data_IF_153033631514
#
_entry.id   IF_153033631514
#
_cell.length_a   1.000
_cell.length_b   1.000
_cell.length_c   1.000
_cell.angle_alpha   90.00
_cell.angle_beta   90.00
_cell.angle_gamma   90.00
#
_symmetry.space_group_name_H-M   'P 1'
#
loop_
_entity.id
_entity.type
_entity.pdbx_description
1 polymer ?
#
# COMPACT_ATOMS: atom_id res chain seq x y z
N UNK A 1 -53.26 23.44 31.15
CA UNK A 1 -53.89 22.23 30.55
C UNK A 1 -52.73 22.25 29.46
N UNK A 2 -51.41 21.73 29.37
CA UNK A 2 -51.01 21.00 28.78
C UNK A 2 -51.11 20.48 27.20
N UNK A 3 -49.99 20.52 26.72
CA UNK A 3 -48.54 20.41 26.53
C UNK A 3 -47.75 19.84 25.22
N UNK A 4 -46.67 19.90 25.15
CA UNK A 4 -46.12 19.38 24.34
C UNK A 4 -45.80 19.13 22.73
N UNK A 5 -45.02 19.14 22.17
CA UNK A 5 -43.17 19.13 22.42
C UNK A 5 -42.41 18.91 20.57
N UNK A 6 -41.93 20.18 20.94
CA UNK A 6 -40.66 19.93 20.10
C UNK A 6 -40.28 18.57 19.53
N UNK A 7 -40.23 18.23 18.04
CA UNK A 7 -39.21 17.31 17.98
C UNK A 7 -37.52 17.31 18.15
N UNK A 8 -37.12 17.58 18.43
CA UNK A 8 -35.31 17.84 18.93
C UNK A 8 -34.95 16.22 18.44
N UNK A 9 -33.92 16.41 17.77
CA UNK A 9 -32.82 15.54 18.12
C UNK A 9 -32.84 14.38 16.42
N UNK A 10 -31.91 14.45 15.53
CA UNK A 10 -31.40 13.47 14.99
C UNK A 10 -30.18 13.92 14.04
N UNK A 11 -28.90 14.61 14.83
CA UNK A 11 -27.62 15.02 14.32
C UNK A 11 -26.65 14.70 14.23
N UNK A 12 -26.53 13.36 15.28
CA UNK A 12 -25.49 12.00 15.69
C UNK A 12 -25.36 11.09 15.00
N UNK A 13 -25.73 10.85 14.30
CA UNK A 13 -25.55 9.88 13.24
C UNK A 13 -24.61 10.33 12.27
N UNK A 14 -24.02 11.03 11.87
CA UNK A 14 -23.43 11.35 10.76
C UNK A 14 -21.60 10.97 11.24
N UNK A 15 -21.29 11.46 11.87
CA UNK A 15 -19.94 11.76 12.41
C UNK A 15 -18.68 10.64 13.07
N UNK A 16 -20.01 9.85 14.21
CA UNK A 16 -19.94 8.45 14.31
C UNK A 16 -19.91 6.98 13.44
N UNK A 17 -20.70 7.46 12.82
CA UNK A 17 -21.03 6.28 11.16
C UNK A 17 -19.79 6.60 10.80
N UNK A 18 -19.33 7.70 10.16
CA UNK A 18 -18.31 8.25 9.37
C UNK A 18 -17.01 7.86 9.68
N UNK A 19 -16.86 7.81 11.51
CA UNK A 19 -15.34 7.19 12.31
C UNK A 19 -15.72 5.78 11.70
N UNK A 20 -16.62 4.98 12.47
CA UNK A 20 -16.94 3.57 12.46
C UNK A 20 -16.47 3.12 11.01
N UNK A 21 -17.07 3.45 9.81
CA UNK A 21 -16.71 3.19 8.35
C UNK A 21 -15.02 3.16 8.40
N UNK A 22 -14.62 4.64 8.88
CA UNK A 22 -13.20 4.40 8.35
C UNK A 22 -12.25 3.36 8.65
N UNK A 23 -12.68 2.98 10.51
CA UNK A 23 -11.87 2.31 11.13
C UNK A 23 -12.22 0.83 10.62
N UNK A 24 -13.28 0.41 9.66
CA UNK A 24 -13.78 -1.17 9.11
C UNK A 24 -12.40 -0.87 7.88
N UNK A 25 -12.75 0.30 7.64
CA UNK A 25 -11.83 0.57 6.25
C UNK A 25 -10.30 0.46 7.15
N UNK A 26 -10.05 0.60 7.43
CA UNK A 26 -8.58 0.70 8.14
C UNK A 26 -8.43 -0.71 8.72
N UNK A 27 -9.10 -1.82 9.26
CA UNK A 27 -9.18 -3.01 9.94
C UNK A 27 -9.33 -3.87 8.18
N UNK A 28 -10.01 -3.67 7.47
CA UNK A 28 -9.64 -4.17 5.85
C UNK A 28 -8.43 -3.99 5.23
N UNK A 29 -7.64 -3.22 5.31
CA UNK A 29 -6.50 -2.65 4.54
C UNK A 29 -5.50 -3.59 5.39
N UNK A 30 -5.62 -3.45 6.97
CA UNK A 30 -4.59 -4.23 7.65
C UNK A 30 -4.19 -5.74 7.70
N UNK A 31 -5.61 -6.35 7.34
CA UNK A 31 -6.16 -7.71 6.82
C UNK A 31 -6.04 -8.64 5.52
N UNK A 32 -5.72 -7.00 4.86
CA UNK A 32 -5.20 -7.39 3.33
C UNK A 32 -3.65 -7.03 3.29
N UNK A 33 -3.32 -6.85 4.17
CA UNK A 33 -1.67 -6.30 3.44
C UNK A 33 -1.01 -7.61 4.63
N UNK A 34 -1.77 -7.79 5.50
CA UNK A 34 -1.78 -9.17 6.45
C UNK A 34 -1.31 -10.63 5.11
N UNK A 35 -2.70 -10.46 4.75
CA UNK A 35 -2.52 -11.41 3.36
C UNK A 35 -1.44 -11.40 2.24
N UNK A 36 -1.34 -10.18 1.75
CA UNK A 36 0.16 -9.81 0.84
C UNK A 36 1.21 -10.46 1.62
N UNK A 37 1.49 -10.10 2.61
CA UNK A 37 2.56 -10.53 3.33
C UNK A 37 2.96 -11.47 3.68
N UNK A 38 1.94 -12.64 4.12
CA UNK A 38 1.62 -13.87 4.14
C UNK A 38 1.90 -14.58 2.80
N UNK A 39 1.34 -14.05 1.56
CA UNK A 39 1.25 -14.71 0.65
C UNK A 39 2.84 -14.67 0.00
N UNK A 40 3.82 -13.10 0.29
CA UNK A 40 4.76 -13.17 -0.07
C UNK A 40 6.09 -14.11 0.94
N UNK A 41 5.96 -14.53 1.77
CA UNK A 41 6.49 -15.28 2.88
C UNK A 41 6.24 -16.74 2.42
N UNK A 42 5.13 -17.40 2.38
CA UNK A 42 4.62 -18.69 1.29
C UNK A 42 5.74 -18.70 0.12
N UNK A 43 5.39 -17.69 -0.58
CA UNK A 43 6.37 -17.94 -1.54
C UNK A 43 7.89 -18.07 -1.58
N UNK A 44 8.68 -17.35 -0.42
CA UNK A 44 9.60 -17.43 -0.56
C UNK A 44 10.28 -18.72 0.58
N UNK A 45 9.30 -19.10 1.52
CA UNK A 45 9.23 -20.48 1.88
C UNK A 45 9.40 -21.64 0.78
N UNK A 46 8.89 -21.08 -0.13
CA UNK A 46 9.30 -22.41 -1.31
C UNK A 46 10.16 -22.08 -2.28
N UNK A 47 11.04 -21.13 -1.91
CA UNK A 47 12.05 -20.89 -2.83
C UNK A 47 13.52 -21.25 -1.49
N UNK A 48 13.52 -22.11 -1.38
CA UNK A 48 14.14 -22.79 -0.73
C UNK A 48 15.69 -21.27 -0.31
N UNK A 49 16.36 -20.97 0.62
CA UNK A 49 17.16 -19.96 0.78
C UNK A 49 18.87 -20.56 -0.01
N UNK A 50 18.41 -21.58 -0.06
CA UNK A 50 20.32 -21.66 -0.66
C UNK A 50 19.74 -21.71 -2.10
N UNK A 51 18.72 -21.89 -2.91
CA UNK A 51 18.68 -22.17 -4.15
C UNK A 51 18.54 -20.90 -4.79
N UNK A 52 18.35 -19.69 -4.21
CA UNK A 52 18.26 -18.23 -4.93
C UNK A 52 19.86 -18.08 -4.51
N UNK A 53 20.91 -18.14 -3.24
CA UNK A 53 22.18 -18.09 -3.38
C UNK A 53 22.67 -18.90 -4.00
N UNK A 54 22.98 -19.83 -4.60
CA UNK A 54 23.40 -20.28 -5.28
C UNK A 54 22.90 -20.35 -6.96
N UNK A 55 21.84 -19.89 -7.21
CA UNK A 55 21.80 -19.42 -8.83
C UNK A 55 22.84 -17.79 -8.72
N UNK A 56 22.80 -16.92 -7.55
CA UNK A 56 23.43 -15.69 -7.49
C UNK A 56 24.91 -16.28 -7.92
N UNK A 57 25.58 -17.39 -6.90
CA UNK A 57 27.20 -17.69 -7.44
C UNK A 57 27.37 -18.11 -8.50
N UNK A 58 26.14 -18.82 -9.15
CA UNK A 58 26.12 -19.19 -10.41
C UNK A 58 26.03 -18.20 -12.04
N UNK A 59 25.48 -16.66 -11.31
CA UNK A 59 25.14 -15.71 -12.22
C UNK A 59 24.26 -15.76 -12.57
N UNK A 60 23.27 -16.48 -12.41
CA UNK A 60 21.77 -16.34 -13.24
C UNK A 60 21.32 -15.37 -12.76
N UNK A 61 21.60 -14.60 -11.55
CA UNK A 61 20.59 -13.54 -10.89
C UNK A 61 21.44 -12.52 -11.31
N UNK A 62 22.14 -12.28 -12.73
CA UNK A 62 23.35 -11.04 -12.96
C UNK A 62 24.01 -10.92 -12.55
N UNK A 63 25.26 -10.25 -12.46
CA UNK A 63 27.10 -9.70 -12.28
C UNK A 63 26.99 -9.39 -11.19
N UNK A 64 25.57 -8.18 -10.76
CA UNK A 64 25.44 -7.72 -9.47
C UNK A 64 25.33 -8.34 -8.19
N UNK A 65 24.49 -9.36 -8.38
CA UNK A 65 23.84 -10.28 -7.45
C UNK A 65 24.70 -11.56 -6.93
N UNK A 66 25.64 -11.66 -7.80
CA UNK A 66 27.04 -12.37 -8.20
C UNK A 66 27.81 -11.85 -7.57
N UNK A 67 28.18 -10.75 -7.30
CA UNK A 67 29.42 -9.83 -6.64
C UNK A 67 28.81 -9.77 -5.27
N UNK A 68 27.07 -9.35 -4.75
CA UNK A 68 26.57 -9.03 -3.84
C UNK A 68 26.99 -10.45 -2.99
N UNK A 69 26.62 -11.53 -3.64
CA UNK A 69 26.58 -13.01 -2.87
C UNK A 69 28.29 -13.40 -2.48
N UNK A 70 28.90 -12.68 -3.40
CA UNK A 70 30.99 -13.46 -3.07
C UNK A 70 30.77 -12.31 -1.68
N UNK A 71 30.35 -11.46 -1.38
CA UNK A 71 30.50 -10.32 -0.21
C UNK A 71 29.63 -11.46 1.06
N UNK A 72 28.31 -11.13 1.19
CA UNK A 72 27.44 -11.68 2.00
C UNK A 72 28.23 -12.69 2.31
N UNK A 73 28.26 -14.30 1.20
CA UNK A 73 29.38 -15.50 1.96
C UNK A 73 30.64 -15.06 2.42
N UNK A 74 31.09 -13.84 2.17
CA UNK A 74 32.49 -13.57 3.06
C UNK A 74 32.52 -12.92 4.62
N UNK A 75 30.90 -12.50 4.99
CA UNK A 75 30.03 -12.13 5.60
C UNK A 75 30.27 -10.61 5.62
N UNK A 76 31.40 -9.93 4.40
CA UNK A 76 31.20 -8.71 4.24
C UNK A 76 30.21 -7.56 4.51
N UNK A 77 28.79 -7.92 4.41
CA UNK A 77 27.29 -7.96 4.45
C UNK A 77 26.58 -8.57 4.29
N UNK A 78 25.04 -7.90 4.10
CA UNK A 78 24.33 -8.95 5.08
C UNK A 78 22.93 -8.69 3.76
N UNK A 79 22.20 -9.99 3.28
CA UNK A 79 21.07 -9.51 2.12
C UNK A 79 20.12 -8.59 2.83
N UNK A 80 20.11 -8.58 3.64
CA UNK A 80 19.17 -7.51 4.83
C UNK A 80 19.83 -6.09 4.51
N UNK A 81 20.91 -6.15 5.14
CA UNK A 81 22.08 -4.77 4.43
C UNK A 81 22.29 -3.92 2.72
N UNK A 82 22.01 -4.96 2.38
CA UNK A 82 21.84 -4.84 0.90
C UNK A 82 20.51 -4.20 0.02
N UNK A 83 19.49 -4.99 0.32
CA UNK A 83 18.14 -4.56 0.35
C UNK A 83 17.60 -3.44 0.92
N UNK A 84 18.02 -2.83 2.38
CA UNK A 84 17.76 -2.81 3.19
C UNK A 84 18.03 -0.54 3.42
N UNK A 85 19.55 -0.89 2.31
CA UNK A 85 20.15 0.48 1.82
C UNK A 85 21.61 0.58 2.52
N UNK A 86 21.96 -0.42 4.08
CA UNK A 86 22.95 0.32 4.58
C UNK A 86 24.49 -0.53 4.01
N UNK A 87 24.10 -1.55 3.30
CA UNK A 87 25.30 -1.35 1.49
C UNK A 87 25.15 -0.52 0.63
N UNK A 88 26.44 0.25 1.09
CA UNK A 88 26.42 1.71 -0.09
C UNK A 88 27.09 0.73 -1.35
N UNK A 89 27.41 -0.30 -1.85
CA UNK A 89 28.54 -0.52 -2.79
C UNK A 89 27.37 -0.26 -4.00
N UNK A 90 28.32 -0.38 -4.90
CA UNK A 90 27.79 -0.15 -6.53
C UNK A 90 27.10 -1.23 -7.40
N UNK A 91 27.23 -2.56 -6.39
CA UNK A 91 26.30 -4.22 -6.12
C UNK A 91 25.00 -4.02 -6.25
N UNK A 92 25.22 -3.51 -4.74
CA UNK A 92 23.53 -3.16 -3.77
C UNK A 92 23.15 -1.93 -4.21
N UNK A 93 23.69 -1.29 -4.74
CA UNK A 93 22.78 0.09 -5.31
C UNK A 93 22.17 -0.39 -6.78
N UNK A 94 22.67 -1.08 -7.65
CA UNK A 94 22.32 -1.73 -8.85
C UNK A 94 21.26 -2.40 -8.49
N UNK A 95 21.14 -3.61 -7.61
CA UNK A 95 20.18 -4.28 -7.12
C UNK A 95 18.95 -4.11 -6.52
N UNK A 96 19.16 -2.54 -6.19
CA UNK A 96 18.06 -2.06 -5.28
C UNK A 96 17.23 -1.21 -5.99
N UNK A 97 17.82 -0.21 -7.44
CA UNK A 97 17.50 0.46 -8.25
C UNK A 97 16.85 -0.68 -9.60
N UNK A 98 16.92 -2.15 -9.99
CA UNK A 98 16.89 -3.27 -10.50
C UNK A 98 15.46 -3.63 -9.94
N UNK A 99 15.35 -3.67 -8.70
CA UNK A 99 14.33 -3.96 -8.14
C UNK A 99 13.23 -2.76 -7.95
N UNK A 100 13.58 -1.61 -8.07
CA UNK A 100 12.82 -0.42 -7.81
C UNK A 100 11.65 -0.47 -9.25
N UNK A 101 12.94 -0.59 -10.22
CA UNK A 101 12.23 -0.78 -11.61
C UNK A 101 11.39 -1.55 -12.12
N UNK A 102 11.47 -3.20 -11.66
CA UNK A 102 10.58 -3.70 -11.55
C UNK A 102 9.67 -3.50 -11.27
N UNK A 103 9.98 -3.28 -10.09
CA UNK A 103 8.33 -2.63 -9.38
C UNK A 103 7.20 -1.84 -10.13
N UNK A 104 8.44 -0.66 -10.20
CA UNK A 104 7.34 0.17 -11.09
C UNK A 104 6.88 0.08 -12.51
N UNK A 105 7.30 -1.08 -13.16
CA UNK A 105 7.16 -1.78 -14.38
C UNK A 105 5.67 -3.27 -14.25
N UNK A 106 5.74 -3.32 -12.81
CA UNK A 106 4.83 -4.00 -12.66
C UNK A 106 3.55 -3.40 -12.21
N UNK A 107 3.56 -1.96 -11.53
CA UNK A 107 2.38 -0.84 -11.45
C UNK A 107 1.92 -0.42 -12.73
N UNK A 108 2.97 -0.40 -13.75
CA UNK A 108 2.47 0.22 -15.17
C UNK A 108 2.13 -0.85 -15.90
N UNK A 109 1.70 -2.33 -15.68
CA UNK A 109 1.62 -3.46 -16.04
C UNK A 109 -0.07 -3.84 -15.56
N UNK A 110 -0.51 -3.19 -14.53
CA UNK A 110 -1.76 -2.66 -13.97
C UNK A 110 -2.12 -2.92 -12.47
N UNK A 111 -1.80 -1.98 -11.66
CA UNK A 111 -2.92 -1.17 -11.01
C UNK A 111 -3.42 0.34 -11.41
N UNK A 112 -3.04 0.70 -12.21
CA UNK A 112 -3.72 1.96 -12.83
C UNK A 112 -4.79 2.23 -13.08
N UNK A 113 -5.89 1.54 -13.49
CA UNK A 113 -6.99 1.43 -13.88
C UNK A 113 -7.69 1.26 -12.81
N UNK A 114 -7.58 0.62 -11.65
CA UNK A 114 -8.59 -0.03 -10.39
C UNK A 114 -8.25 1.36 -9.67
N UNK A 115 -6.84 1.82 -9.29
CA UNK A 115 -6.56 3.02 -8.83
C UNK A 115 -7.03 4.65 -9.28
N UNK A 116 -7.30 4.64 -10.40
CA UNK A 116 -7.72 5.66 -11.47
C UNK A 116 -9.27 5.57 -11.28
N UNK A 117 -10.06 4.92 -11.40
CA UNK A 117 -11.45 3.93 -10.87
C UNK A 117 -11.73 4.74 -9.55
N UNK A 118 -10.89 4.16 -9.06
CA UNK A 118 -11.43 4.84 -7.30
C UNK A 118 -11.04 5.71 -7.32
N UNK A 119 -10.22 6.43 -7.86
CA UNK A 119 -9.90 8.19 -7.85
C UNK A 119 -11.65 8.63 -8.19
N UNK A 120 -11.87 8.29 -9.38
CA UNK A 120 -12.61 9.05 -9.98
C UNK A 120 -13.97 8.54 -9.32
N UNK A 121 -14.11 7.18 -8.89
CA UNK A 121 -15.28 7.38 -8.07
C UNK A 121 -15.51 8.23 -6.67
N UNK A 122 -14.25 8.09 -5.73
CA UNK A 122 -14.07 9.19 -4.71
C UNK A 122 -14.20 10.77 -5.57
N UNK A 123 -14.22 11.28 -6.30
CA UNK A 123 -14.17 12.02 -7.25
C UNK A 123 -16.06 12.52 -7.23
N UNK A 124 -16.53 11.29 -7.48
CA UNK A 124 -17.99 11.71 -8.15
C UNK A 124 -18.82 11.36 -7.00
N UNK A 125 -18.24 10.82 -5.69
CA UNK A 125 -18.76 11.16 -4.25
C UNK A 125 -18.86 11.91 -3.87
N UNK A 126 -17.77 12.55 -3.92
CA UNK A 126 -17.40 14.38 -3.46
C UNK A 126 -18.02 15.21 -3.97
N UNK A 127 -18.41 15.28 -5.44
CA UNK A 127 -19.09 16.27 -6.04
C UNK A 127 -20.96 16.10 -5.76
N UNK A 128 -21.25 14.55 -5.63
CA UNK A 128 -22.60 14.34 -4.61
C UNK A 128 -22.75 15.50 -3.67
N UNK A 129 -21.71 15.01 -2.47
CA UNK A 129 -21.52 14.94 -0.96
C UNK A 129 -22.03 16.81 -1.23
N UNK A 130 -21.13 17.69 -2.21
CA UNK A 130 -21.01 19.13 -2.11
C UNK A 130 -22.35 20.03 -2.69
N UNK A 131 -22.42 18.75 -3.66
CA UNK A 131 -23.90 19.39 -4.50
C UNK A 131 -25.08 19.09 -3.30
N UNK A 132 -25.70 17.93 -2.58
CA UNK A 132 -26.55 17.96 -1.82
C UNK A 132 -26.07 18.57 -0.74
N UNK A 133 -24.97 19.32 0.07
CA UNK A 133 -24.47 20.34 0.92
C UNK A 133 -24.99 21.81 0.34
N UNK A 134 -25.00 22.21 -0.63
CA UNK A 134 -25.36 23.28 -1.70
C UNK A 134 -26.62 23.52 -1.58
N UNK A 135 -27.29 21.92 -1.72
CA UNK A 135 -29.18 21.89 -1.49
C UNK A 135 -29.73 22.08 -0.72
N UNK A 136 -29.00 22.13 0.21
CA UNK A 136 -28.88 22.04 2.28
C UNK A 136 -29.20 23.25 2.93
N UNK A 137 -28.24 24.45 1.73
CA UNK A 137 -27.70 26.01 2.16
C UNK A 137 -29.04 26.43 1.06
N UNK A 138 -30.17 26.41 1.64
CA UNK A 138 -30.93 27.51 0.96
C UNK A 138 -30.56 29.02 1.08
N UNK A 139 -30.86 30.29 0.38
CA UNK A 139 -30.61 30.93 0.30
C UNK A 139 -30.85 31.50 1.83
N UNK A 140 -29.91 32.08 2.29
CA UNK A 140 -30.43 32.82 3.61
C UNK A 140 -30.61 34.28 2.81
N UNK A 141 -31.87 35.18 2.65
CA UNK A 141 -32.23 36.13 1.88
C UNK A 141 -31.06 37.44 2.89
N UNK A 142 -30.77 38.42 1.97
CA UNK A 142 -31.21 39.69 1.91
C UNK A 142 -30.19 39.85 0.68
#
# INVERSE_FOLDING_TARGET
MSGGAAPGGSSSGTAGEAMAAAFARLRSLDDELGRVVRAADERSARESPGAREEAARRGELGPHWQRAQVRIDAGLTTLEAVMGGADGSPEAVAIRQAARAQLQASTTAGPDDELTRLRDEVGALQETLTAAARRLRPDGGR
#
